data_IF_538892962011
#
_entry.id   IF_538892962011
#
_cell.length_a   1.000
_cell.length_b   1.000
_cell.length_c   1.000
_cell.angle_alpha   90.00
_cell.angle_beta   90.00
_cell.angle_gamma   90.00
#
_symmetry.space_group_name_H-M   'P 1'
#
loop_
_entity.id
_entity.type
_entity.pdbx_description
1 polymer ?
#
# COMPACT_ATOMS: atom_id res chain seq x y z
N UNK A 1 4.66 1.55 17.37
CA UNK A 1 3.55 1.53 16.64
C UNK A 1 3.10 2.47 16.52
N UNK A 2 2.62 3.07 15.39
CA UNK A 2 2.04 4.77 15.45
C UNK A 2 0.66 4.69 15.97
N UNK A 3 0.62 5.34 16.90
CA UNK A 3 -1.08 5.40 17.50
C UNK A 3 -2.11 6.03 16.63
N UNK A 4 -2.09 6.46 15.77
CA UNK A 4 -3.39 7.47 15.20
C UNK A 4 -3.42 7.31 13.88
N UNK A 5 -4.50 6.94 13.29
CA UNK A 5 -4.75 7.23 11.75
C UNK A 5 -3.36 7.15 10.64
N UNK A 6 -3.06 5.72 10.77
CA UNK A 6 -1.53 5.26 9.88
C UNK A 6 -1.97 5.55 8.22
N UNK A 7 -2.84 6.38 7.95
CA UNK A 7 -2.85 6.88 6.52
C UNK A 7 -1.59 7.36 6.14
N UNK A 8 -1.20 7.20 5.09
CA UNK A 8 -0.28 8.33 4.44
C UNK A 8 -0.56 9.50 3.06
N UNK A 9 -0.18 10.20 3.50
CA UNK A 9 -0.59 11.40 2.25
C UNK A 9 0.00 11.04 1.49
N UNK A 10 -0.68 11.34 -0.29
CA UNK A 10 -0.36 11.24 -1.67
C UNK A 10 1.05 11.60 -1.48
N UNK A 11 1.67 12.77 -1.29
CA UNK A 11 2.61 13.43 -1.15
C UNK A 11 4.07 12.16 -0.98
N UNK A 12 4.14 11.36 0.37
CA UNK A 12 4.79 10.98 1.09
C UNK A 12 4.81 9.39 0.20
N UNK A 13 3.41 9.07 -0.57
CA UNK A 13 3.37 7.74 -1.72
C UNK A 13 4.06 7.95 -2.36
N UNK A 14 4.30 9.14 -2.64
CA UNK A 14 5.03 9.23 -4.37
C UNK A 14 6.41 9.18 -4.66
N UNK A 15 6.71 9.95 -2.88
CA UNK A 15 8.06 9.87 -2.72
C UNK A 15 8.75 8.75 -2.15
N UNK A 16 7.90 8.30 -1.51
CA UNK A 16 8.58 6.57 -1.00
C UNK A 16 8.57 5.63 -2.34
N UNK A 17 7.55 5.83 -3.01
CA UNK A 17 7.76 4.71 -4.63
C UNK A 17 8.65 5.18 -5.43
N UNK A 18 8.97 6.55 -5.40
CA UNK A 18 10.08 6.71 -6.16
C UNK A 18 11.42 6.63 -5.30
N UNK A 19 11.85 6.65 -4.34
CA UNK A 19 12.59 6.48 -4.03
C UNK A 19 13.26 4.81 -3.98
N UNK A 20 12.33 4.03 -3.76
CA UNK A 20 12.40 2.81 -4.00
C UNK A 20 12.63 2.03 -6.12
N UNK A 21 11.94 2.75 -6.56
CA UNK A 21 12.31 3.05 -8.46
C UNK A 21 13.94 3.20 -8.42
N UNK A 22 14.27 4.22 -7.85
CA UNK A 22 15.75 4.66 -7.57
C UNK A 22 16.67 3.72 -7.20
N UNK A 23 16.40 3.28 -6.17
CA UNK A 23 17.44 2.22 -5.58
C UNK A 23 16.48 1.36 -5.00
N UNK A 24 16.38 0.23 -5.60
CA UNK A 24 15.39 -0.76 -5.67
C UNK A 24 16.29 -2.37 -4.66
N UNK A 25 17.20 -2.23 -4.52
CA UNK A 25 18.24 -2.91 -3.78
C UNK A 25 17.63 -2.84 -2.32
N UNK A 26 17.17 -4.17 -1.83
CA UNK A 26 16.45 -4.27 -0.49
C UNK A 26 16.92 -6.04 -0.46
N UNK A 27 17.06 -6.24 0.94
CA UNK A 27 17.37 -7.48 1.78
C UNK A 27 15.66 -7.82 2.32
N UNK A 28 15.18 -7.41 2.09
CA UNK A 28 13.33 -7.35 2.72
C UNK A 28 13.02 -8.51 1.83
N UNK A 29 12.50 -9.43 2.34
CA UNK A 29 12.28 -10.82 1.96
C UNK A 29 10.54 -10.77 1.94
N UNK A 30 10.00 -10.25 3.03
CA UNK A 30 8.36 -10.36 3.19
C UNK A 30 8.43 -8.66 4.12
N UNK A 31 6.63 -8.38 4.19
CA UNK A 31 6.34 -7.95 5.20
C UNK A 31 5.30 -7.79 6.44
N UNK A 32 5.73 -8.23 7.44
CA UNK A 32 4.48 -7.87 8.48
C UNK A 32 3.15 -7.61 8.44
N UNK A 33 2.05 -7.54 7.72
CA UNK A 33 0.63 -6.70 7.91
C UNK A 33 0.07 -6.85 9.25
N UNK A 34 -0.42 -5.86 9.58
CA UNK A 34 -1.40 -5.88 10.79
C UNK A 34 -2.70 -5.79 10.22
N UNK A 35 -3.87 -6.41 10.49
CA UNK A 35 -5.16 -7.26 9.64
C UNK A 35 -5.62 -6.04 9.79
N UNK A 36 -6.29 -5.52 10.95
CA UNK A 36 -6.85 -3.97 10.97
C UNK A 36 -6.69 -3.11 10.07
N UNK A 37 -5.65 -2.82 9.37
CA UNK A 37 -5.09 -2.24 8.45
C UNK A 37 -5.33 -2.82 7.19
N UNK A 38 -5.23 -3.78 6.64
CA UNK A 38 -5.60 -4.95 5.76
C UNK A 38 -7.31 -4.42 5.58
N UNK A 39 -7.92 -4.69 6.86
CA UNK A 39 -9.82 -4.37 6.83
C UNK A 39 -9.92 -2.84 6.43
N UNK A 40 -9.23 -2.25 6.92
CA UNK A 40 -9.21 -1.06 6.32
C UNK A 40 -9.59 -0.29 5.16
N UNK A 41 -8.43 -1.17 4.00
CA UNK A 41 -8.30 -0.93 2.50
C UNK A 41 -9.37 -1.29 2.11
N UNK A 42 -9.86 -2.66 2.51
CA UNK A 42 -10.82 -3.31 2.24
C UNK A 42 -12.10 -2.80 2.48
N UNK A 43 -12.82 -2.25 3.42
CA UNK A 43 -13.82 -1.65 4.32
C UNK A 43 -13.96 -0.08 2.98
N UNK A 44 -13.24 0.12 2.44
CA UNK A 44 -12.91 1.52 1.36
C UNK A 44 -13.36 1.06 0.24
N UNK A 45 -13.30 -0.50 -0.10
CA UNK A 45 -13.50 -1.39 -1.52
C UNK A 45 -14.67 -2.16 -1.55
N UNK A 46 -14.80 -2.74 -0.38
CA UNK A 46 -15.82 -3.95 -0.49
C UNK A 46 -17.11 -3.22 -0.82
N UNK A 47 -18.24 -2.12 -0.61
CA UNK A 47 -19.28 -1.87 -1.43
C UNK A 47 -19.38 -1.80 -2.60
N UNK A 48 -18.09 -1.58 -4.00
CA UNK A 48 -17.37 -1.09 -4.98
C UNK A 48 -18.42 -2.76 -5.77
N UNK A 49 -19.19 -2.29 -6.77
CA UNK A 49 -19.72 -3.32 -7.69
C UNK A 49 -18.67 -3.88 -8.31
N UNK A 50 -19.17 -5.18 -9.20
CA UNK A 50 -17.90 -6.03 -9.48
C UNK A 50 -17.05 -6.93 -8.90
N UNK A 51 -15.45 -7.10 -9.23
CA UNK A 51 -14.37 -7.66 -8.06
C UNK A 51 -13.93 -6.65 -7.57
N UNK A 52 -13.77 -6.27 -6.62
CA UNK A 52 -13.21 -4.92 -5.69
C UNK A 52 -11.81 -5.66 -5.81
N UNK A 53 -10.63 -4.77 -6.25
CA UNK A 53 -9.03 -4.95 -6.24
C UNK A 53 -8.34 -4.21 -5.32
N UNK A 54 -7.16 -4.49 -4.83
CA UNK A 54 -6.32 -3.02 -3.97
C UNK A 54 -5.35 -3.66 -5.18
N UNK A 55 -4.34 -2.66 -5.37
CA UNK A 55 -2.88 -2.50 -5.47
C UNK A 55 -2.00 -2.38 -4.48
N UNK A 56 -1.04 -2.93 -4.79
CA UNK A 56 0.04 -2.65 -3.39
C UNK A 56 1.70 -1.99 -4.27
N UNK A 57 1.78 -1.03 -3.38
CA UNK A 57 3.09 -0.34 -4.08
C UNK A 57 4.18 -1.16 -3.37
N UNK A 58 5.57 -1.07 -3.77
CA UNK A 58 6.75 -0.83 -3.07
C UNK A 58 7.25 0.71 -2.54
N UNK A 59 7.53 0.87 -1.51
CA UNK A 59 8.59 2.42 -1.30
C UNK A 59 9.61 1.92 -0.88
N UNK A 60 10.29 2.79 -0.70
CA UNK A 60 11.49 3.09 1.12
C UNK A 60 10.91 4.15 1.54
N UNK A 61 10.66 4.70 2.72
CA UNK A 61 10.71 5.47 3.58
C UNK A 61 11.80 6.39 3.74
N UNK A 62 11.82 7.59 4.42
CA UNK A 62 12.84 8.31 4.34
C UNK A 62 13.86 8.50 5.29
N UNK A 63 13.88 6.80 5.98
CA UNK A 63 14.67 6.11 7.09
C UNK A 63 15.25 4.59 6.49
N UNK A 64 15.14 4.73 5.02
CA UNK A 64 15.57 3.94 4.49
C UNK A 64 14.95 2.18 4.63
N UNK A 65 13.83 2.76 5.15
CA UNK A 65 13.27 1.18 5.64
C UNK A 65 11.61 0.95 4.43
N UNK A 66 11.85 -0.24 3.76
CA UNK A 66 11.00 -0.78 2.96
C UNK A 66 9.61 -0.81 3.37
N UNK A 67 9.06 -0.36 2.57
CA UNK A 67 7.40 0.14 2.48
C UNK A 67 6.42 -0.67 1.43
N UNK A 68 5.03 -1.01 1.80
CA UNK A 68 3.92 -1.63 1.19
C UNK A 68 2.85 -0.71 1.44
N UNK A 69 2.63 -0.23 0.70
CA UNK A 69 1.40 1.06 0.42
C UNK A 69 0.40 0.35 -0.84
N UNK A 70 -1.19 0.01 -0.28
CA UNK A 70 -2.26 -0.13 -0.22
C UNK A 70 -3.18 0.80 -0.45
N UNK A 71 -3.76 0.91 -1.71
CA UNK A 71 -4.55 1.59 -2.55
C UNK A 71 -6.01 0.49 -3.07
N UNK A 72 -7.02 1.16 -2.85
CA UNK A 72 -8.30 0.38 -3.41
C UNK A 72 -8.04 1.05 -5.01
N UNK A 73 -8.82 0.21 -6.00
CA UNK A 73 -9.10 0.10 -7.09
C UNK A 73 -10.47 0.17 -7.16
N UNK A 74 -11.27 1.10 -8.58
CA UNK A 74 -12.15 0.59 -9.11
C UNK A 74 -12.06 0.30 -10.57
N UNK A 75 -13.24 -0.24 -10.68
CA UNK A 75 -13.04 -1.04 -12.69
C UNK A 75 -13.59 0.03 -13.02
N UNK A 76 -12.42 0.54 -14.26
CA UNK A 76 -13.41 1.51 -15.45
C UNK A 76 -13.06 0.38 -17.01
N UNK A 77 -13.59 0.88 -18.06
CA UNK A 77 -13.34 0.18 -19.07
C UNK A 77 -12.77 1.19 -19.45
N UNK A 78 -11.86 0.81 -20.54
CA UNK A 78 -10.46 1.78 -21.29
C UNK A 78 -11.20 2.13 -22.56
N UNK A 79 -12.26 1.99 -22.81
CA UNK A 79 -13.17 2.35 -24.25
C UNK A 79 -12.46 1.48 -25.10
N UNK A 80 -11.72 0.59 -25.46
CA UNK A 80 -11.20 -0.08 -26.27
C UNK A 80 -11.60 -1.65 -26.39
N UNK A 81 -12.53 -1.88 -24.90
CA UNK A 81 -12.98 -3.29 -24.80
C UNK A 81 -12.33 -4.01 -24.01
N UNK A 82 -11.43 -3.44 -22.64
CA UNK A 82 -10.46 -4.06 -21.92
C UNK A 82 -11.10 -3.09 -20.66
N UNK A 83 -10.71 -3.59 -19.62
CA UNK A 83 -10.38 -3.68 -17.96
C UNK A 83 -9.68 -2.85 -18.03
N UNK A 84 -9.71 -1.72 -17.00
CA UNK A 84 -8.56 -1.28 -16.14
C UNK A 84 -8.82 -0.96 -14.94
N UNK A 85 -7.71 -1.43 -13.37
CA UNK A 85 -8.01 -1.07 -12.74
C UNK A 85 -7.46 0.36 -12.06
N UNK A 86 -8.46 1.44 -11.88
CA UNK A 86 -7.66 2.76 -11.56
C UNK A 86 -7.24 2.76 -10.23
N UNK A 87 -6.32 3.17 -9.70
CA UNK A 87 -6.34 3.66 -8.10
C UNK A 87 -6.65 5.07 -7.56
N UNK A 88 -7.83 4.43 -6.87
CA UNK A 88 -8.69 5.22 -5.55
C UNK A 88 -7.32 5.86 -4.62
N UNK A 89 -6.85 7.04 -5.64
CA UNK A 89 -6.30 8.14 -4.76
C UNK A 89 -6.94 9.17 -3.91
N UNK A 90 -6.31 9.88 -3.12
CA UNK A 90 -6.89 10.61 -2.33
C UNK A 90 -6.76 12.28 -3.20
N UNK A 91 -7.94 13.24 -2.86
CA UNK A 91 -7.99 14.19 -3.75
C UNK A 91 -7.09 15.69 -3.70
N UNK A 92 -6.56 15.02 -2.34
CA UNK A 92 -5.31 16.24 -1.72
C UNK A 92 -3.95 15.78 -1.09
N UNK A 93 -2.98 16.33 -0.73
CA UNK A 93 -1.52 15.78 -0.44
C UNK A 93 -2.04 15.66 1.19
N UNK A 94 -3.49 15.61 1.74
CA UNK A 94 -4.38 15.02 3.21
C UNK A 94 -4.10 13.81 3.58
N UNK A 95 -4.29 13.26 4.82
CA UNK A 95 -5.00 12.18 4.73
C UNK A 95 -6.20 12.07 4.43
N UNK A 96 -6.88 10.91 4.58
CA UNK A 96 -8.25 10.93 3.73
C UNK A 96 -9.26 11.11 4.64
N UNK A 97 -9.53 12.46 5.03
CA UNK A 97 -10.32 12.89 5.49
C UNK A 97 -12.02 13.20 4.90
N UNK A 98 -12.12 13.31 3.49
CA UNK A 98 -12.93 13.29 2.77
C UNK A 98 -12.48 12.78 1.21
N UNK A 99 -11.91 11.83 1.24
CA UNK A 99 -11.47 10.16 0.24
C UNK A 99 -10.77 9.39 0.22
N UNK A 100 -10.35 8.92 -0.89
CA UNK A 100 -9.86 7.62 -1.21
C UNK A 100 -8.60 7.34 0.08
N UNK A 101 -7.89 6.45 0.88
CA UNK A 101 -6.86 6.36 1.05
C UNK A 101 -5.34 5.47 0.87
N UNK A 102 -4.38 5.91 1.20
CA UNK A 102 -3.86 5.61 1.32
C UNK A 102 -2.97 4.63 2.46
N UNK A 103 -2.82 3.57 2.23
CA UNK A 103 -2.43 2.66 3.16
C UNK A 103 -0.84 1.94 3.57
N UNK A 104 -0.28 2.20 4.32
CA UNK A 104 1.18 1.61 5.02
C UNK A 104 1.53 1.22 6.25
N UNK A 105 1.56 0.29 6.23
CA UNK A 105 1.49 -0.85 7.81
C UNK A 105 2.53 -1.69 7.75
N UNK A 106 3.79 -2.24 6.89
CA UNK A 106 4.25 -3.04 6.50
C UNK A 106 5.66 -2.84 7.25
N UNK A 107 6.00 -4.29 8.02
CA UNK A 107 7.44 -4.13 8.52
C UNK A 107 8.00 -5.05 7.58
N UNK A 108 9.51 -4.89 7.18
CA UNK A 108 10.01 -5.03 6.70
C UNK A 108 10.99 -6.21 7.41
N UNK A 109 10.79 -7.61 6.50
CA UNK A 109 12.03 -8.75 7.11
C UNK A 109 13.04 -8.89 5.96
N UNK A 110 14.10 -8.79 7.37
CA UNK A 110 14.55 -8.58 8.45
C UNK A 110 14.08 -7.36 9.08
N UNK A 111 13.87 -7.81 10.57
CA UNK A 111 13.88 -8.65 11.40
C UNK A 111 12.61 -9.08 11.71
N UNK A 112 11.45 -8.65 11.21
CA UNK A 112 10.10 -8.69 11.68
C UNK A 112 9.33 -10.33 11.38
N UNK A 113 10.27 -10.99 10.49
CA UNK A 113 9.76 -12.18 10.26
C UNK A 113 9.80 -13.83 11.33
N UNK A 114 9.34 -14.23 11.09
CA UNK A 114 9.54 -16.05 11.78
C UNK A 114 11.44 -16.29 11.09
N UNK A 115 12.29 -16.25 12.60
CA UNK A 115 14.04 -16.85 11.65
C UNK A 115 13.59 -18.18 11.25
N UNK A 116 12.50 -19.02 11.88
CA UNK A 116 11.82 -20.66 11.07
C UNK A 116 11.72 -20.51 10.28
N UNK A 117 10.81 -19.59 9.43
CA UNK A 117 9.83 -19.92 8.67
C UNK A 117 10.78 -20.07 7.02
N UNK A 118 10.33 -21.88 6.82
CA UNK A 118 10.79 -21.78 5.25
C UNK A 118 10.58 -20.87 4.03
N UNK A 119 10.10 -19.96 4.53
CA UNK A 119 9.28 -18.31 3.31
C UNK A 119 10.90 -17.55 3.89
N UNK A 120 11.42 -17.52 4.51
CA UNK A 120 12.59 -17.01 5.37
C UNK A 120 13.92 -17.05 5.30
N UNK A 121 14.19 -18.33 3.85
CA UNK A 121 15.58 -19.18 4.20
C UNK A 121 16.25 -18.45 3.28
#
# INVERSE_FOLDING_TARGET
MSETDKKITLAQAKTWTSQWRDTPESNCRAFLLPLEDLQGAIDEIKNQGGNPCARVYLGIDDTNTEKLIVVGTTQESDGKGGTIYRDLLPNDDGYGTNGNSLWDFSKPCPPWCDANSALNQ
#
